data_IF_722872429612
#
_entry.id   IF_722872429612
#
_cell.length_a   1.000
_cell.length_b   1.000
_cell.length_c   1.000
_cell.angle_alpha   90.00
_cell.angle_beta   90.00
_cell.angle_gamma   90.00
#
_symmetry.space_group_name_H-M   'P 1'
#
loop_
_entity.id
_entity.type
_entity.pdbx_description
1 polymer ?
#
# COMPACT_ATOMS: atom_id res chain seq x y z
N UNK A 1 13.67 -49.91 -3.98
CA UNK A 1 13.58 -48.87 -3.84
C UNK A 1 12.74 -48.70 -4.61
N UNK A 2 11.27 -48.38 -4.88
CA UNK A 2 10.65 -47.66 -6.05
C UNK A 2 10.71 -45.96 -6.06
N UNK A 3 11.23 -45.38 -7.22
CA UNK A 3 11.16 -44.29 -7.15
C UNK A 3 9.63 -43.71 -7.61
N UNK A 4 9.44 -42.66 -6.67
CA UNK A 4 8.48 -41.43 -6.20
C UNK A 4 8.45 -40.48 -7.29
N UNK A 5 6.95 -39.38 -7.76
CA UNK A 5 7.14 -38.41 -8.60
C UNK A 5 8.04 -37.64 -7.85
N UNK A 6 8.66 -36.72 -8.74
CA UNK A 6 9.25 -35.93 -8.05
C UNK A 6 9.18 -34.52 -8.27
N UNK A 7 8.27 -34.21 -8.82
CA UNK A 7 7.01 -32.90 -8.54
C UNK A 7 5.99 -33.11 -9.23
N UNK A 8 4.69 -32.06 -8.92
CA UNK A 8 3.67 -32.12 -9.40
C UNK A 8 2.79 -30.54 -8.97
N UNK A 9 2.61 -29.91 -10.37
CA UNK A 9 1.82 -28.53 -9.98
C UNK A 9 -0.03 -29.12 -10.30
N UNK A 10 -0.39 -30.01 -9.78
CA UNK A 10 -1.89 -30.66 -10.09
C UNK A 10 -2.48 -30.01 -8.56
N UNK A 11 -3.43 -29.16 -8.52
CA UNK A 11 -4.60 -28.71 -7.92
C UNK A 11 -3.72 -27.94 -6.96
N UNK A 12 -2.37 -27.16 -7.52
CA UNK A 12 -2.08 -26.23 -7.01
C UNK A 12 -3.27 -24.76 -7.45
N UNK A 13 -3.69 -24.36 -8.86
CA UNK A 13 -4.60 -23.38 -8.56
C UNK A 13 -5.82 -23.59 -8.44
N UNK A 14 -6.15 -24.95 -8.45
CA UNK A 14 -7.75 -25.01 -7.15
C UNK A 14 -7.43 -24.70 -5.70
N UNK A 15 -6.24 -24.67 -5.47
CA UNK A 15 -5.80 -24.50 -3.80
C UNK A 15 -5.95 -22.86 -3.86
N UNK A 16 -4.74 -22.21 -4.66
CA UNK A 16 -5.11 -20.69 -4.61
C UNK A 16 -6.41 -19.87 -4.35
N UNK A 17 -7.68 -20.65 -5.10
CA UNK A 17 -8.54 -19.71 -5.38
C UNK A 17 -9.95 -20.28 -4.31
N UNK A 18 -9.41 -21.35 -3.29
CA UNK A 18 -10.54 -21.60 -2.49
C UNK A 18 -10.22 -20.40 -1.38
N UNK A 19 -9.48 -19.89 -1.09
CA UNK A 19 -9.34 -19.04 0.81
C UNK A 19 -10.10 -17.52 0.13
N UNK A 20 -10.69 -17.54 -0.50
CA UNK A 20 -11.54 -16.04 -0.81
C UNK A 20 -12.77 -15.39 0.23
N UNK A 21 -12.10 -14.76 1.03
CA UNK A 21 -12.45 -14.46 2.24
C UNK A 21 -12.57 -12.86 1.84
N UNK A 22 -13.53 -11.58 1.52
CA UNK A 22 -13.87 -10.60 1.73
C UNK A 22 -13.11 -9.92 1.86
N UNK A 23 -12.25 -8.90 1.67
CA UNK A 23 -11.93 -7.28 1.63
C UNK A 23 -13.11 -6.99 1.40
N UNK A 24 -13.81 -6.08 2.50
CA UNK A 24 -14.97 -5.03 2.33
C UNK A 24 -14.54 -4.16 0.69
N UNK A 25 -15.32 -4.66 -0.25
CA UNK A 25 -15.40 -3.21 -1.60
C UNK A 25 -15.83 -1.83 -0.35
N UNK A 26 -15.21 -1.05 -0.53
CA UNK A 26 -15.48 0.70 -0.86
C UNK A 26 -16.29 0.70 -2.23
N UNK A 27 -17.67 0.76 -2.07
CA UNK A 27 -18.09 0.90 -3.67
C UNK A 27 -17.94 2.63 -3.97
N UNK A 28 -16.51 2.22 -4.84
CA UNK A 28 -16.47 3.81 -5.62
C UNK A 28 -16.07 3.01 -7.20
N UNK A 29 -17.10 3.34 -7.97
CA UNK A 29 -17.40 3.54 -9.31
C UNK A 29 -15.70 3.10 -9.81
N UNK A 30 -15.36 1.75 -10.58
CA UNK A 30 -14.75 1.44 -11.43
C UNK A 30 -15.62 -0.17 -12.00
N UNK A 31 -16.17 -0.62 -12.47
CA UNK A 31 -16.65 -1.59 -13.45
C UNK A 31 -15.76 -2.48 -14.27
N UNK A 32 -14.66 -3.17 -13.89
CA UNK A 32 -14.22 -4.50 -14.20
C UNK A 32 -14.45 -5.42 -12.88
N UNK A 33 -15.63 -6.14 -14.09
CA UNK A 33 -15.77 -7.52 -13.08
C UNK A 33 -14.68 -8.75 -13.41
N UNK A 34 -13.65 -8.69 -12.88
CA UNK A 34 -12.50 -9.50 -12.99
C UNK A 34 -13.06 -11.37 -12.70
N UNK A 35 -13.41 -12.21 -13.31
CA UNK A 35 -13.35 -13.33 -13.04
C UNK A 35 -12.58 -14.09 -12.44
N UNK A 36 -11.64 -13.45 -11.23
CA UNK A 36 -10.86 -14.12 -10.49
C UNK A 36 -10.66 -13.32 -8.94
N UNK A 37 -11.93 -13.51 -8.45
CA UNK A 37 -12.16 -13.28 -6.87
C UNK A 37 -10.75 -14.20 -6.00
N UNK A 38 -10.52 -15.06 -6.70
CA UNK A 38 -10.03 -15.91 -5.21
C UNK A 38 -8.72 -15.58 -5.22
N UNK A 39 -7.96 -14.65 -6.10
CA UNK A 39 -6.72 -14.88 -5.32
C UNK A 39 -6.41 -13.19 -4.82
N UNK A 40 -6.08 -13.11 -3.55
CA UNK A 40 -5.97 -12.01 -2.29
C UNK A 40 -4.65 -11.04 -3.18
N UNK A 41 -5.12 -9.79 -3.50
CA UNK A 41 -4.56 -8.57 -3.94
C UNK A 41 -3.56 -8.07 -2.49
N UNK A 42 -2.83 -7.33 -2.68
CA UNK A 42 -1.74 -6.82 -1.82
C UNK A 42 -2.77 -5.82 -1.05
N UNK A 43 -2.53 -5.64 0.34
CA UNK A 43 -3.24 -4.43 0.70
C UNK A 43 -2.47 -3.18 0.39
N UNK A 44 -3.43 -2.54 -0.05
CA UNK A 44 -2.57 -0.70 -0.12
C UNK A 44 -3.03 -0.24 1.05
N UNK A 45 -2.13 0.23 1.66
CA UNK A 45 -2.32 1.52 2.49
C UNK A 45 -2.15 2.70 1.99
N UNK A 46 -2.41 3.76 2.79
CA UNK A 46 -2.80 5.16 2.03
C UNK A 46 -1.60 5.90 2.15
N UNK A 47 -0.93 5.61 3.00
CA UNK A 47 0.99 6.46 2.92
C UNK A 47 1.38 4.50 3.03
N UNK A 48 2.60 5.05 1.71
CA UNK A 48 4.04 4.16 1.74
C UNK A 48 4.96 4.41 2.32
N UNK A 49 6.12 3.41 2.67
CA UNK A 49 6.73 3.66 3.63
C UNK A 49 7.88 4.71 3.14
N UNK A 50 8.47 5.03 3.03
CA UNK A 50 9.89 6.06 2.13
C UNK A 50 10.85 5.31 2.60
N UNK A 51 11.26 4.34 3.09
CA UNK A 51 12.47 3.44 3.58
C UNK A 51 12.96 2.98 1.95
N UNK A 52 14.50 2.99 1.33
CA UNK A 52 14.71 2.60 0.31
C UNK A 52 14.61 4.01 -0.85
N UNK A 53 14.01 4.87 -0.66
CA UNK A 53 13.60 6.09 -1.31
C UNK A 53 15.76 7.05 -1.28
N UNK A 54 15.88 7.87 -2.24
CA UNK A 54 16.75 7.99 -2.45
C UNK A 54 17.58 8.80 -1.06
N UNK A 55 18.07 8.78 -0.15
CA UNK A 55 19.13 9.64 0.99
C UNK A 55 18.76 11.21 0.82
N UNK A 56 19.30 11.88 0.07
CA UNK A 56 19.06 13.51 -0.21
C UNK A 56 17.90 13.61 -0.47
N UNK A 57 16.73 12.94 -0.93
CA UNK A 57 15.40 13.43 -1.43
C UNK A 57 14.55 13.22 0.09
N UNK A 58 14.69 12.15 0.48
CA UNK A 58 14.39 12.21 2.19
C UNK A 58 14.82 13.12 3.01
N UNK A 59 15.86 13.26 2.93
CA UNK A 59 16.67 15.02 3.93
C UNK A 59 15.69 15.79 3.76
N UNK A 60 15.49 16.21 2.72
CA UNK A 60 14.54 17.34 1.76
C UNK A 60 13.70 17.67 2.22
N UNK A 61 12.77 16.04 1.87
CA UNK A 61 11.53 15.55 1.81
C UNK A 61 11.15 16.19 3.88
N UNK A 62 12.37 16.05 4.54
CA UNK A 62 12.24 15.51 5.54
C UNK A 62 12.32 17.52 6.54
N UNK A 63 13.03 18.20 5.98
CA UNK A 63 13.32 19.71 6.30
C UNK A 63 11.76 20.26 5.75
N UNK A 64 11.24 20.39 4.36
CA UNK A 64 10.27 20.92 3.74
C UNK A 64 9.25 20.74 4.99
N UNK A 65 8.64 19.60 5.38
CA UNK A 65 7.73 19.25 6.18
C UNK A 65 7.87 19.91 7.83
N UNK A 66 9.37 19.89 8.05
CA UNK A 66 9.15 20.68 8.88
C UNK A 66 8.72 22.03 9.22
N UNK A 67 9.33 22.69 7.95
CA UNK A 67 9.39 24.04 7.68
C UNK A 67 7.78 24.49 7.59
N UNK A 68 7.18 23.71 6.74
CA UNK A 68 5.52 23.97 6.97
C UNK A 68 5.08 23.81 8.23
N UNK A 69 5.38 22.77 8.96
CA UNK A 69 5.19 22.79 10.76
C UNK A 69 5.52 23.55 11.13
N UNK A 70 5.91 23.85 11.28
CA UNK A 70 7.10 25.68 11.89
C UNK A 70 6.18 26.49 11.71
N UNK A 71 5.84 26.98 10.43
CA UNK A 71 5.16 28.15 9.63
C UNK A 71 3.65 28.18 10.16
N UNK A 72 2.87 26.81 10.06
CA UNK A 72 1.58 26.43 10.70
C UNK A 72 1.74 27.05 12.07
N UNK A 73 2.51 26.90 12.94
CA UNK A 73 2.48 26.73 14.35
C UNK A 73 2.64 28.58 14.28
N UNK A 74 3.16 29.34 14.07
CA UNK A 74 3.72 29.90 14.06
C UNK A 74 2.48 31.12 13.67
N UNK A 75 1.48 30.82 12.83
CA UNK A 75 0.75 31.50 12.24
C UNK A 75 -0.56 31.34 13.04
N UNK A 76 -0.20 30.20 13.74
CA UNK A 76 -1.76 29.84 14.35
C UNK A 76 -1.61 30.60 15.83
N UNK A 77 -0.05 31.09 16.17
CA UNK A 77 0.26 31.43 17.31
C UNK A 77 0.23 33.10 17.28
N UNK A 78 -0.42 33.61 16.26
CA UNK A 78 -0.12 34.82 16.04
C UNK A 78 0.88 35.70 16.35
N UNK A 79 2.05 35.04 15.72
CA UNK A 79 3.49 35.46 15.74
C UNK A 79 3.92 36.10 14.64
N UNK A 80 2.88 35.56 13.25
CA UNK A 80 3.30 36.00 11.94
C UNK A 80 2.11 36.54 11.74
N UNK A 81 2.17 37.77 10.95
CA UNK A 81 1.44 39.37 10.55
C UNK A 81 0.44 37.94 8.98
N UNK A 82 -1.05 37.74 9.07
CA UNK A 82 -1.15 37.86 7.63
C UNK A 82 -1.55 38.36 7.31
N UNK A 83 -0.80 38.22 5.94
CA UNK A 83 -0.87 39.34 4.70
C UNK A 83 -2.25 38.91 4.29
#
# INVERSE_FOLDING_TARGET
>A
MAKSKNSSQHNQWRKAHRNGSVGRQERTTDRIRSHTRSIKKPKTMRYPSLKGTDPKFRRNHRHALHGTAKALKEAKEGKRETV
#
